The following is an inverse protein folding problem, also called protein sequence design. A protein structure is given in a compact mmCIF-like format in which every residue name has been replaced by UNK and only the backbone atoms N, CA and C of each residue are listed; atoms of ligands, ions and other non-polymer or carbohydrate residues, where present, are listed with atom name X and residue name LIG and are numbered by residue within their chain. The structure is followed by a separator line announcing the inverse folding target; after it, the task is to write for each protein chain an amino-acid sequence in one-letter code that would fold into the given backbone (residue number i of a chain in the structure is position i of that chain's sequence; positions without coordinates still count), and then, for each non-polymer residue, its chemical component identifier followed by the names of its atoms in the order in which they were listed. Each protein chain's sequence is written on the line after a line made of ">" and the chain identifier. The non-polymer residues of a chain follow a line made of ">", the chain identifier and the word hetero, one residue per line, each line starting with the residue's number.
data_IF_180335079791
#
_entry.id   IF_180335079791
#
_cell.length_a   1.000
_cell.length_b   1.000
_cell.length_c   1.000
_cell.angle_alpha   90.00
_cell.angle_beta   90.00
_cell.angle_gamma   90.00
#
_symmetry.space_group_name_H-M   'P 1'
#
loop_
_entity.id
_entity.type
_entity.pdbx_description
1 polymer ?
#
# COMPACT_ATOMS: atom_id res chain seq x y z
N UNK A 1 -26.24 -40.51 48.22
CA UNK A 1 -25.88 -40.11 49.00
C UNK A 1 -23.95 -40.06 49.62
N UNK A 2 -23.41 -38.63 49.27
CA UNK A 2 -23.40 -37.73 48.84
C UNK A 2 -21.75 -37.03 48.25
N UNK A 3 -22.04 -36.35 47.23
CA UNK A 3 -20.99 -35.34 46.80
C UNK A 3 -19.78 -35.08 47.10
N UNK A 4 -19.04 -35.34 46.21
CA UNK A 4 -17.55 -34.70 46.35
C UNK A 4 -17.48 -33.39 44.94
N UNK A 5 -16.82 -32.44 45.71
CA UNK A 5 -17.64 -30.83 45.23
C UNK A 5 -16.11 -30.36 44.74
N UNK A 6 -15.85 -30.16 43.12
CA UNK A 6 -14.74 -29.40 42.36
C UNK A 6 -13.73 -28.50 43.12
N UNK A 7 -12.30 -28.77 43.02
CA UNK A 7 -11.68 -28.28 43.68
C UNK A 7 -11.26 -27.16 42.72
N UNK A 8 -11.77 -27.40 41.51
CA UNK A 8 -11.31 -26.43 40.50
C UNK A 8 -11.93 -25.42 40.27
N UNK A 9 -11.90 -24.29 40.88
CA UNK A 9 -12.15 -22.97 40.02
C UNK A 9 -11.55 -21.74 40.90
N UNK A 10 -10.98 -22.03 41.90
CA UNK A 10 -10.61 -20.53 42.81
C UNK A 10 -9.50 -19.88 42.56
N UNK A 11 -8.40 -20.87 41.95
CA UNK A 11 -7.22 -19.84 40.87
C UNK A 11 -7.44 -19.61 39.64
N UNK A 12 -7.86 -20.09 39.20
CA UNK A 12 -8.33 -19.75 37.75
C UNK A 12 -9.14 -18.09 37.57
N UNK A 13 -10.19 -17.73 38.71
CA UNK A 13 -11.05 -16.75 38.45
C UNK A 13 -10.09 -15.65 39.36
N UNK A 14 -9.08 -15.63 40.03
CA UNK A 14 -8.45 -14.69 40.57
C UNK A 14 -7.01 -14.25 39.86
N UNK A 15 -6.68 -15.05 38.53
CA UNK A 15 -5.94 -15.13 37.72
C UNK A 15 -6.54 -14.08 36.64
N UNK A 16 -7.78 -14.35 36.49
CA UNK A 16 -8.56 -13.17 35.50
C UNK A 16 -8.93 -11.86 36.26
N UNK A 17 -9.21 -12.22 37.52
CA UNK A 17 -9.70 -10.76 38.11
C UNK A 17 -8.13 -10.11 38.67
N UNK A 18 -7.13 -10.69 38.99
CA UNK A 18 -6.15 -9.37 39.02
C UNK A 18 -6.00 -8.16 37.88
N UNK A 19 -5.70 -8.40 36.57
CA UNK A 19 -5.90 -7.84 35.65
C UNK A 19 -7.28 -6.92 35.34
N UNK A 20 -8.34 -7.37 35.84
CA UNK A 20 -9.10 -6.45 36.23
C UNK A 20 -9.57 -5.46 36.91
N UNK A 21 -9.19 -5.98 37.83
CA UNK A 21 -9.07 -4.97 39.16
C UNK A 21 -8.30 -3.96 38.74
N UNK A 22 -6.68 -4.38 38.31
CA UNK A 22 -5.72 -3.24 38.25
C UNK A 22 -6.01 -2.71 37.43
N UNK A 23 -6.78 -2.92 35.82
CA UNK A 23 -7.20 -1.82 34.96
C UNK A 23 -8.14 -0.94 35.55
N UNK A 24 -9.58 -2.03 36.02
CA UNK A 24 -10.82 -1.30 36.30
C UNK A 24 -10.15 0.11 38.16
N UNK A 25 -9.53 -0.46 38.52
CA UNK A 25 -8.88 0.33 39.66
C UNK A 25 -8.17 1.68 39.24
N UNK A 26 -7.38 1.58 38.49
CA UNK A 26 -6.31 2.83 37.37
C UNK A 26 -7.38 3.46 36.71
N UNK A 27 -8.61 3.12 36.26
CA UNK A 27 -9.22 3.69 35.24
C UNK A 27 -10.55 4.37 36.19
N UNK A 28 -10.80 4.75 37.27
CA UNK A 28 -11.29 4.65 37.88
C UNK A 28 -10.54 6.05 38.63
N UNK A 29 -9.43 6.27 38.94
CA UNK A 29 -8.80 7.02 39.21
C UNK A 29 -8.06 8.38 37.98
N UNK A 30 -7.71 7.09 36.99
CA UNK A 30 -7.46 8.01 35.54
C UNK A 30 -7.94 7.99 34.38
N UNK A 31 -7.50 9.20 33.66
CA UNK A 31 -8.32 9.26 32.39
C UNK A 31 -7.79 7.76 31.44
N UNK A 32 -9.01 6.87 30.76
CA UNK A 32 -8.76 5.94 30.45
C UNK A 32 -9.30 6.34 28.67
N UNK A 33 -7.75 5.90 27.72
CA UNK A 33 -8.19 6.56 26.67
C UNK A 33 -7.92 4.74 25.69
N UNK A 34 -9.26 4.49 24.70
CA UNK A 34 -9.56 3.25 23.77
C UNK A 34 -9.45 4.04 22.82
N UNK A 35 -8.18 3.21 21.83
CA UNK A 35 -7.89 3.76 20.55
C UNK A 35 -7.57 2.67 20.01
N UNK A 36 -8.08 2.38 18.57
CA UNK A 36 -8.20 1.25 17.97
C UNK A 36 -6.84 2.15 16.54
N UNK A 37 -5.38 0.88 16.07
CA UNK A 37 -4.83 1.30 15.80
C UNK A 37 -4.94 0.18 14.10
N UNK A 38 -4.46 0.35 13.63
CA UNK A 38 -3.74 0.30 12.19
C UNK A 38 -2.72 -0.53 11.86
N UNK A 39 -1.91 -1.45 12.44
CA UNK A 39 -0.89 -1.70 12.31
C UNK A 39 -0.20 -3.01 10.57
N UNK A 40 -0.31 -1.31 9.76
CA UNK A 40 0.82 -2.05 8.54
C UNK A 40 1.84 -2.75 8.69
N UNK A 41 2.16 -3.70 7.50
CA UNK A 41 3.83 -4.25 7.42
C UNK A 41 3.65 -4.55 5.89
N UNK A 42 4.98 -4.61 5.25
CA UNK A 42 5.30 -5.05 4.18
C UNK A 42 5.82 -6.17 4.24
N UNK A 43 5.59 -6.75 2.72
CA UNK A 43 6.07 -8.15 2.68
C UNK A 43 6.34 -8.45 1.05
N UNK A 44 6.59 -10.01 1.41
CA UNK A 44 6.62 -10.38 -0.42
C UNK A 44 5.82 -11.75 -0.59
N UNK A 45 5.33 -11.71 -1.71
CA UNK A 45 4.80 -12.75 -2.03
C UNK A 45 5.19 -13.53 -3.46
N UNK A 46 5.12 -14.69 -4.10
CA UNK A 46 5.57 -15.27 -5.42
C UNK A 46 4.30 -16.13 -6.03
N UNK A 47 4.53 -15.82 -7.12
CA UNK A 47 3.06 -16.81 -8.36
C UNK A 47 3.67 -17.09 -9.91
N UNK A 48 2.91 -17.68 -9.94
CA UNK A 48 2.93 -18.34 -11.80
C UNK A 48 2.36 -17.25 -12.46
N UNK A 49 1.98 -16.10 -12.01
CA UNK A 49 1.23 -15.01 -13.03
C UNK A 49 1.10 -14.07 -11.87
N UNK A 50 1.27 -12.55 -12.82
CA UNK A 50 0.97 -11.41 -11.49
C UNK A 50 0.00 -11.16 -10.70
N UNK A 51 -1.26 -12.26 -10.84
CA UNK A 51 -2.50 -12.13 -10.32
C UNK A 51 -2.76 -12.89 -9.42
N UNK A 52 -2.13 -14.39 -9.52
CA UNK A 52 -1.98 -15.55 -8.86
C UNK A 52 -0.86 -15.34 -7.99
N UNK A 53 -0.48 -14.63 -6.91
CA UNK A 53 0.45 -14.68 -5.98
C UNK A 53 0.07 -14.96 -4.13
N UNK A 54 1.25 -15.64 -3.98
CA UNK A 54 0.99 -16.29 -2.69
C UNK A 54 2.04 -16.29 -1.72
N UNK A 55 1.38 -16.23 -0.43
CA UNK A 55 2.38 -16.48 0.95
C UNK A 55 3.58 -17.58 -0.11
N UNK A 56 5.20 -17.47 0.23
CA UNK A 56 5.76 -18.71 -0.25
C UNK A 56 6.71 -18.97 1.05
N UNK A 57 6.57 -20.47 0.93
CA UNK A 57 7.60 -20.39 2.39
C UNK A 57 8.91 -20.33 2.50
N UNK A 58 9.67 -20.09 1.57
CA UNK A 58 10.56 -19.65 1.18
C UNK A 58 10.97 -17.87 2.24
N UNK A 59 10.09 -17.14 2.13
CA UNK A 59 10.10 -16.32 2.59
C UNK A 59 9.69 -16.04 3.92
N UNK A 60 9.80 -15.45 5.09
CA UNK A 60 9.27 -15.06 6.35
C UNK A 60 9.13 -13.29 6.40
N UNK A 61 7.55 -13.51 6.12
CA UNK A 61 6.73 -12.20 6.29
C UNK A 61 6.23 -12.13 7.33
N UNK A 62 5.97 -10.50 8.30
CA UNK A 62 6.73 -9.50 7.08
C UNK A 62 7.52 -9.27 7.43
N UNK A 63 8.40 -8.75 5.70
CA UNK A 63 9.70 -8.32 5.74
C UNK A 63 9.93 -7.10 6.15
N UNK A 64 9.63 -5.83 6.31
CA UNK A 64 9.61 -4.75 6.75
C UNK A 64 8.43 -4.11 7.80
N UNK A 65 8.82 -3.72 8.86
CA UNK A 65 7.91 -3.07 9.38
C UNK A 65 8.19 -2.09 9.92
N UNK A 66 7.47 -1.33 11.37
CA UNK A 66 7.64 0.06 12.00
C UNK A 66 8.61 0.18 12.38
N UNK A 67 9.17 -1.53 13.04
CA UNK A 67 10.76 -1.59 13.98
C UNK A 67 11.89 -1.50 12.86
N UNK A 68 11.60 -1.71 11.63
CA UNK A 68 12.69 -1.81 10.93
C UNK A 68 13.68 -0.53 10.69
N UNK A 69 12.69 0.34 10.41
CA UNK A 69 12.82 2.14 10.43
C UNK A 69 13.92 2.13 11.73
N UNK A 70 15.21 2.95 10.71
CA UNK A 70 16.37 3.42 11.80
C UNK A 70 16.38 4.82 11.90
N UNK A 71 16.32 5.71 10.67
CA UNK A 71 16.87 7.13 11.52
C UNK A 71 15.08 7.85 11.60
N UNK A 72 14.05 7.76 11.33
CA UNK A 72 12.81 8.48 12.22
C UNK A 72 12.05 6.95 13.09
N UNK A 73 11.25 7.71 13.66
CA UNK A 73 10.21 7.18 14.67
C UNK A 73 8.87 6.37 14.08
N UNK A 74 9.07 5.10 13.03
CA UNK A 74 7.82 4.86 12.14
C UNK A 74 6.75 4.28 13.23
N UNK A 75 5.32 4.79 12.87
CA UNK A 75 4.44 4.12 13.42
C UNK A 75 3.99 3.15 12.57
N UNK A 76 4.22 2.76 11.34
CA UNK A 76 3.73 1.50 10.51
C UNK A 76 4.68 2.31 9.52
N UNK A 77 4.25 1.00 8.36
CA UNK A 77 5.21 0.87 6.68
C UNK A 77 3.89 0.30 5.75
N UNK A 78 3.98 0.65 4.97
CA UNK A 78 2.84 0.75 3.72
C UNK A 78 3.03 0.86 2.13
N UNK A 79 2.15 0.50 1.10
CA UNK A 79 2.37 0.74 -0.11
C UNK A 79 3.85 0.60 -0.82
N UNK A 80 4.12 -0.92 -0.69
CA UNK A 80 5.95 -0.94 -1.11
C UNK A 80 5.58 -1.31 -2.57
N UNK A 81 6.12 -0.58 -3.32
CA UNK A 81 6.74 -0.41 -4.82
C UNK A 81 8.11 -1.59 -5.20
N UNK A 82 8.35 -2.19 -6.04
CA UNK A 82 9.02 -2.25 -6.42
C UNK A 82 10.22 -1.67 -7.88
N UNK A 83 11.54 -1.60 -7.43
CA UNK A 83 11.93 -1.54 -8.65
C UNK A 83 13.78 -2.73 -8.94
N UNK A 84 13.80 -3.03 -9.93
CA UNK A 84 14.73 -3.50 -10.30
C UNK A 84 15.68 -3.25 -11.20
N UNK A 85 17.18 -2.82 -10.93
CA UNK A 85 18.28 -2.06 -11.66
C UNK A 85 19.65 -3.16 -11.24
N UNK A 86 20.26 -3.30 -12.29
CA UNK A 86 21.61 -4.14 -12.06
C UNK A 86 21.96 -5.41 -11.12
N UNK A 87 20.45 -6.06 -11.95
CA UNK A 87 20.35 -7.45 -10.71
C UNK A 87 19.97 -7.03 -9.22
N UNK A 88 19.84 -5.81 -8.73
CA UNK A 88 19.88 -5.85 -7.57
C UNK A 88 18.31 -5.00 -7.57
N UNK A 89 17.31 -5.73 -6.18
CA UNK A 89 15.82 -5.32 -6.01
C UNK A 89 15.80 -4.03 -5.28
N UNK A 90 15.28 -2.91 -5.34
CA UNK A 90 14.61 -1.79 -4.62
C UNK A 90 13.49 -1.94 -4.01
N UNK A 91 12.77 -1.34 -2.78
CA UNK A 91 11.31 -1.49 -2.54
C UNK A 91 11.39 0.33 -1.91
N UNK A 92 10.55 0.57 -2.52
CA UNK A 92 10.59 2.16 -2.14
C UNK A 92 8.76 1.83 -1.14
N UNK A 93 8.55 2.25 -0.32
CA UNK A 93 7.32 2.23 0.75
C UNK A 93 6.88 3.80 1.86
N UNK A 94 5.74 3.61 1.55
CA UNK A 94 5.45 5.19 2.86
C UNK A 94 6.17 4.50 4.25
N UNK A 95 6.45 5.51 5.14
CA UNK A 95 6.63 5.08 6.38
C UNK A 95 6.06 6.56 6.76
N UNK A 96 5.33 6.23 8.23
CA UNK A 96 4.49 7.05 8.48
C UNK A 96 5.21 7.49 9.98
N UNK A 97 5.36 8.50 9.93
CA UNK A 97 5.89 9.31 11.34
C UNK A 97 5.30 9.67 12.28
N UNK A 98 5.78 8.70 13.23
CA UNK A 98 4.74 8.54 14.69
C UNK A 98 5.09 10.26 15.24
N UNK A 99 5.84 11.21 14.80
CA UNK A 99 6.01 12.67 15.44
C UNK A 99 5.27 13.52 15.10
N UNK A 100 5.16 13.63 13.36
CA UNK A 100 4.39 15.08 13.17
C UNK A 100 3.26 13.80 12.30
N UNK A 101 3.15 12.60 12.56
CA UNK A 101 1.81 12.03 12.05
C UNK A 101 1.67 12.20 10.27
N UNK A 102 2.66 12.30 9.65
CA UNK A 102 2.84 12.76 8.03
C UNK A 102 3.84 11.22 7.71
N UNK A 103 3.39 10.92 6.23
CA UNK A 103 4.27 9.76 5.58
C UNK A 103 5.73 10.77 4.60
N UNK A 104 6.23 9.75 4.87
CA UNK A 104 8.13 10.15 4.00
C UNK A 104 8.36 8.73 3.23
N UNK A 105 9.22 8.82 2.64
CA UNK A 105 9.48 7.34 1.33
C UNK A 105 10.61 7.05 1.92
N UNK A 106 10.13 5.50 2.39
CA UNK A 106 11.00 4.30 2.78
C UNK A 106 12.06 3.65 1.59
N UNK A 107 13.20 3.36 2.04
CA UNK A 107 13.56 2.94 0.85
C UNK A 107 14.46 1.24 1.31
N UNK A 108 14.15 -0.25 0.74
CA UNK A 108 14.90 -1.27 1.29
C UNK A 108 15.65 -1.79 -0.15
N UNK A 109 16.88 -2.56 0.07
CA UNK A 109 17.43 -3.24 -0.60
C UNK A 109 17.07 -5.21 -0.84
N UNK A 110 17.37 -5.52 -1.89
CA UNK A 110 17.55 -7.14 -1.77
C UNK A 110 18.04 -7.65 -2.82
N UNK A 111 18.86 -8.36 -2.74
CA UNK A 111 19.92 -9.42 -4.06
C UNK A 111 19.11 -10.47 -4.44
N UNK A 112 18.07 -10.86 -3.88
CA UNK A 112 17.39 -12.20 -4.43
C UNK A 112 15.59 -11.57 -4.40
N UNK A 113 15.20 -10.85 -4.06
CA UNK A 113 13.41 -10.38 -4.00
C UNK A 113 12.99 -10.84 -2.44
N UNK A 114 14.18 -11.81 -2.07
CA UNK A 114 13.81 -12.31 -0.77
C UNK A 114 13.75 -12.19 0.57
N UNK A 115 14.88 -12.09 0.48
CA UNK A 115 15.58 -11.16 2.15
C UNK A 115 16.12 -9.62 1.84
N UNK A 116 15.04 -9.16 2.71
CA UNK A 116 15.15 -7.78 2.46
C UNK A 116 16.12 -6.74 3.58
N UNK A 117 16.36 -5.68 3.49
CA UNK A 117 17.06 -4.87 4.60
C UNK A 117 16.65 -3.38 3.98
N UNK A 118 16.13 -2.77 5.53
CA UNK A 118 15.69 -1.32 5.63
C UNK A 118 17.65 -0.72 5.12
N UNK A 119 17.20 0.06 4.40
CA UNK A 119 18.05 1.60 3.94
C UNK A 119 17.90 2.63 4.56
N UNK A 120 17.64 3.55 4.18
CA UNK A 120 17.16 5.29 4.97
C UNK A 120 15.69 5.15 4.54
N UNK A 121 15.05 6.92 5.31
CA UNK A 121 14.27 7.59 4.07
C UNK A 121 14.85 7.73 2.82
N UNK A 122 14.66 8.73 1.89
CA UNK A 122 14.68 8.83 0.68
C UNK A 122 13.79 9.87 0.06
N UNK A 123 13.36 10.40 0.32
CA UNK A 123 12.38 11.51 0.08
C UNK A 123 11.23 11.95 1.39
N UNK A 124 11.68 13.28 2.02
CA UNK A 124 10.72 13.94 2.75
C UNK A 124 10.25 15.62 2.41
N UNK A 125 9.29 15.58 2.38
CA UNK A 125 8.63 16.65 2.05
C UNK A 125 7.96 17.89 3.23
N UNK A 126 7.30 18.59 3.13
CA UNK A 126 7.13 19.92 4.27
C UNK A 126 5.23 19.40 4.23
N UNK A 127 4.92 18.22 3.52
CA UNK A 127 3.64 17.89 3.25
C UNK A 127 3.40 15.97 3.41
N UNK A 128 2.24 15.92 3.15
CA UNK A 128 2.33 13.79 3.17
C UNK A 128 2.65 13.52 2.08
N UNK A 129 3.70 12.59 2.26
CA UNK A 129 3.95 11.30 1.21
C UNK A 129 3.83 9.74 1.28
N UNK A 130 2.51 9.37 0.30
CA UNK A 130 2.43 7.98 0.23
C UNK A 130 2.68 7.28 -1.07
N UNK A 131 2.42 6.04 -1.26
CA UNK A 131 2.33 5.37 -2.48
C UNK A 131 3.72 5.28 -3.80
N UNK A 132 4.72 5.17 -3.31
CA UNK A 132 6.05 5.69 -4.29
C UNK A 132 5.85 4.78 -5.41
N UNK A 133 5.38 5.36 -6.71
CA UNK A 133 5.11 4.87 -7.85
C UNK A 133 6.54 4.77 -8.28
N UNK A 134 7.15 3.77 -8.70
CA UNK A 134 8.26 4.09 -9.35
C UNK A 134 8.56 3.59 -10.64
N UNK A 135 9.40 3.66 -11.57
CA UNK A 135 9.84 3.70 -13.13
C UNK A 135 10.65 4.28 -14.00
N UNK A 136 10.97 3.34 -14.85
CA UNK A 136 12.31 3.92 -15.53
C UNK A 136 11.58 4.50 -16.88
N UNK A 137 12.30 5.66 -17.70
CA UNK A 137 11.55 6.03 -19.34
C UNK A 137 12.73 6.80 -19.13
N UNK A 138 13.18 6.63 -20.72
CA UNK A 138 13.94 7.23 -20.99
C UNK A 138 15.76 7.33 -20.82
N UNK A 139 15.92 5.95 -19.92
CA UNK A 139 17.10 5.97 -19.11
C UNK A 139 17.11 6.92 -17.80
N UNK A 140 16.25 7.16 -17.44
CA UNK A 140 16.24 8.06 -16.18
C UNK A 140 14.81 7.55 -15.21
N UNK A 141 15.53 7.46 -14.28
CA UNK A 141 13.97 6.99 -13.23
C UNK A 141 13.43 7.85 -12.17
N UNK A 142 11.93 7.35 -12.24
CA UNK A 142 11.48 8.59 -12.01
C UNK A 142 10.51 7.91 -10.88
N UNK A 143 9.62 8.93 -9.38
CA UNK A 143 8.88 8.56 -8.87
C UNK A 143 8.14 9.64 -8.46
N UNK A 144 6.44 9.04 -8.23
CA UNK A 144 5.24 9.57 -8.20
C UNK A 144 4.40 8.99 -6.79
N UNK A 145 5.04 9.61 -5.64
CA UNK A 145 4.28 9.95 -4.59
C UNK A 145 2.81 10.12 -4.50
N UNK A 146 2.20 9.57 -3.86
CA UNK A 146 0.53 10.53 -3.41
C UNK A 146 1.02 11.05 -2.51
N UNK A 147 0.40 12.91 -3.30
CA UNK A 147 0.46 13.88 -2.68
C UNK A 147 -0.54 15.08 -2.25
N UNK A 148 -1.69 14.27 -1.96
CA UNK A 148 -2.78 15.27 -2.02
C UNK A 148 -2.63 16.38 -1.14
N UNK A 149 -2.41 16.39 0.17
CA UNK A 149 -1.75 17.57 0.71
C UNK A 149 -1.30 18.69 0.35
N UNK A 150 -0.37 18.45 -0.88
CA UNK A 150 0.40 19.36 -1.61
C UNK A 150 -0.49 19.68 -3.02
N UNK A 151 -1.64 19.50 -3.02
CA UNK A 151 -2.88 19.55 -3.83
C UNK A 151 -2.19 19.75 -5.57
N UNK A 152 -1.03 18.92 -5.51
CA UNK A 152 -0.65 18.74 -6.95
C UNK A 152 -0.29 17.01 -7.15
N UNK A 153 -0.15 16.25 -8.08
CA UNK A 153 0.47 15.12 -8.35
C UNK A 153 1.94 15.30 -8.36
N UNK A 154 2.83 15.11 -7.79
CA UNK A 154 4.33 15.52 -8.36
C UNK A 154 5.00 14.57 -9.22
N UNK A 155 6.07 14.89 -10.21
CA UNK A 155 6.93 13.57 -10.06
C UNK A 155 8.88 13.99 -10.05
N UNK A 156 9.10 12.83 -9.14
CA UNK A 156 10.22 13.28 -9.20
C UNK A 156 11.19 12.20 -9.79
N UNK A 157 12.22 12.73 -9.86
CA UNK A 157 13.24 12.19 -10.87
C UNK A 157 14.80 11.90 -9.67
N UNK A 158 15.11 10.71 -9.98
CA UNK A 158 16.60 10.07 -9.17
C UNK A 158 17.66 11.12 -9.87
N UNK A 159 18.25 11.80 -9.06
CA UNK A 159 19.42 12.22 -9.13
C UNK A 159 21.18 11.54 -8.71
N UNK A 160 20.64 10.79 -8.19
CA UNK A 160 21.76 9.64 -7.20
C UNK A 160 20.68 8.55 -6.53
N UNK A 161 20.59 7.79 -7.98
CA UNK A 161 19.78 6.49 -7.20
C UNK A 161 20.52 5.62 -6.92
N UNK A 162 20.00 4.69 -5.47
CA UNK A 162 18.17 4.97 -5.29
C UNK A 162 18.16 6.51 -4.33
N UNK A 163 19.24 6.69 -3.85
CA UNK A 163 19.26 7.68 -2.48
C UNK A 163 18.71 9.25 -2.86
N UNK A 164 18.79 9.80 -3.84
CA UNK A 164 18.43 11.97 -3.95
C UNK A 164 17.61 11.54 -5.14
N UNK A 165 16.45 12.49 -4.72
CA UNK A 165 15.25 12.35 -5.62
C UNK A 165 15.42 13.79 -5.92
N UNK A 166 14.55 14.15 -6.86
CA UNK A 166 14.22 15.98 -6.85
C UNK A 166 13.11 16.07 -7.60
N UNK A 167 12.16 17.02 -7.19
CA UNK A 167 11.02 17.57 -7.83
C UNK A 167 11.65 17.88 -9.53
N UNK A 168 10.77 17.27 -10.28
CA UNK A 168 11.39 17.31 -11.62
C UNK A 168 9.94 18.31 -12.89
N UNK A 169 8.98 18.12 -11.97
CA UNK A 169 7.49 17.76 -12.43
C UNK A 169 5.78 17.82 -11.56
N UNK A 170 5.29 18.59 -12.15
CA UNK A 170 3.57 18.88 -11.36
C UNK A 170 2.90 17.83 -12.49
N UNK A 171 2.58 16.98 -12.45
CA UNK A 171 1.94 16.18 -13.72
C UNK A 171 0.29 16.29 -13.58
N UNK A 172 -0.22 17.14 -12.31
CA UNK A 172 -1.72 17.42 -12.57
C UNK A 172 -2.21 18.38 -11.07
N UNK A 173 -2.92 19.88 -11.31
CA UNK A 173 -3.30 20.14 -10.37
C UNK A 173 -4.98 19.75 -9.62
N UNK A 174 -4.33 19.80 -8.21
CA UNK A 174 -5.71 18.84 -7.23
C UNK A 174 -5.36 18.28 -6.13
N UNK A 175 -6.39 17.98 -5.38
CA UNK A 175 -5.83 16.73 -4.32
C UNK A 175 -6.11 15.13 -4.82
N UNK A 176 -5.36 14.34 -4.90
CA UNK A 176 -5.31 13.20 -5.70
C UNK A 176 -4.67 12.46 -4.85
N UNK A 177 -5.34 10.89 -4.75
CA UNK A 177 -4.82 10.09 -3.64
C UNK A 177 -4.07 9.22 -4.53
N UNK A 178 -3.99 7.71 -4.17
CA UNK A 178 -3.38 7.02 -5.38
C UNK A 178 -3.65 6.84 -6.47
N UNK A 179 -2.48 6.32 -7.19
CA UNK A 179 -2.75 6.69 -8.86
C UNK A 179 -1.52 5.37 -9.42
N UNK A 180 -1.80 5.44 -10.93
CA UNK A 180 -0.98 4.19 -11.76
C UNK A 180 -0.97 4.51 -12.97
N UNK A 181 0.54 4.91 -13.20
CA UNK A 181 0.90 5.47 -14.74
C UNK A 181 1.50 4.34 -15.40
N UNK A 182 1.21 4.07 -16.65
CA UNK A 182 1.53 3.15 -17.98
C UNK A 182 1.53 4.03 -18.69
N UNK A 183 2.43 3.18 -20.11
CA UNK A 183 2.61 3.48 -21.11
C UNK A 183 1.96 2.42 -22.39
N UNK A 184 1.34 3.16 -22.68
CA UNK A 184 0.69 2.03 -23.81
C UNK A 184 0.01 2.08 -25.08
N UNK A 185 0.57 2.47 -26.66
CA UNK A 185 0.38 2.56 -27.72
C UNK A 185 0.70 3.49 -27.80
N UNK A 186 2.03 4.49 -27.66
CA UNK A 186 2.87 5.35 -27.49
C UNK A 186 2.45 6.51 -27.06
N UNK A 187 1.15 6.40 -25.95
CA UNK A 187 1.13 6.96 -24.73
C UNK A 187 0.53 6.91 -23.57
N UNK A 188 1.31 7.86 -22.83
CA UNK A 188 1.11 7.89 -21.06
C UNK A 188 -0.20 8.02 -21.13
N UNK A 189 -0.43 6.81 -20.02
CA UNK A 189 -2.14 7.28 -19.31
C UNK A 189 -1.74 6.97 -17.77
N UNK A 190 -2.77 8.12 -16.99
CA UNK A 190 -2.46 7.87 -15.59
C UNK A 190 -4.01 8.04 -15.05
N UNK A 191 -4.28 7.12 -14.46
CA UNK A 191 -5.59 6.70 -13.48
C UNK A 191 -5.13 7.35 -11.97
N UNK A 192 -6.25 8.43 -11.34
CA UNK A 192 -5.73 9.17 -10.13
C UNK A 192 -7.29 9.03 -9.50
N UNK A 193 -7.21 8.68 -8.34
CA UNK A 193 -8.30 8.88 -7.65
C UNK A 193 -8.36 10.06 -7.26
N UNK A 194 -9.22 11.06 -7.19
CA UNK A 194 -9.68 12.26 -7.00
C UNK A 194 -10.70 12.93 -5.67
N UNK A 195 -10.68 11.44 -5.34
CA UNK A 195 -11.39 12.23 -3.97
C UNK A 195 -10.36 11.26 -2.61
N UNK A 196 -9.29 12.07 -2.49
CA UNK A 196 -8.52 10.94 -1.84
C UNK A 196 -9.39 10.46 -0.16
N UNK A 197 -10.12 11.19 0.25
CA UNK A 197 -10.86 10.96 1.81
C UNK A 197 -12.00 9.89 1.29
N UNK A 198 -12.58 9.92 0.51
CA UNK A 198 -13.55 9.16 0.04
C UNK A 198 -13.60 7.77 -0.58
N UNK A 199 -12.54 7.83 -1.11
CA UNK A 199 -11.60 6.86 -2.23
C UNK A 199 -12.85 6.48 -3.34
N UNK A 200 -13.73 7.29 -3.85
CA UNK A 200 -15.00 6.78 -4.20
C UNK A 200 -14.88 7.35 -6.12
N UNK A 201 -14.00 8.14 -6.30
CA UNK A 201 -13.63 8.54 -7.76
C UNK A 201 -12.68 8.10 -8.25
N UNK A 202 -12.48 7.76 -9.80
CA UNK A 202 -11.26 7.60 -10.60
C UNK A 202 -11.02 8.08 -11.53
N UNK A 203 -10.40 9.18 -11.83
CA UNK A 203 -9.75 9.75 -13.22
C UNK A 203 -8.98 9.36 -13.84
N UNK A 204 -9.42 9.08 -14.96
CA UNK A 204 -8.00 9.03 -16.10
C UNK A 204 -7.93 9.79 -16.96
N UNK A 205 -6.11 10.08 -17.29
CA UNK A 205 -5.72 11.24 -18.21
C UNK A 205 -5.14 10.41 -19.22
N UNK A 206 -4.24 11.05 -20.22
CA UNK A 206 -3.25 10.81 -21.21
C UNK A 206 -2.43 12.68 -21.30
N UNK A 207 -0.94 11.68 -22.10
CA UNK A 207 -0.51 13.03 -22.39
C UNK A 207 0.76 12.22 -23.43
N UNK A 208 1.73 12.57 -24.27
CA UNK A 208 2.70 11.99 -25.44
C UNK A 208 3.94 12.19 -24.55
N UNK A 209 4.55 13.35 -23.78
CA UNK A 209 4.86 12.50 -22.73
C UNK A 209 5.40 13.27 -21.48
N UNK A 210 5.88 13.29 -20.37
CA UNK A 210 5.65 13.16 -18.88
C UNK A 210 5.32 14.69 -18.40
N UNK A 211 6.46 15.78 -18.85
CA UNK A 211 6.09 16.77 -18.92
C UNK A 211 5.34 17.66 -19.72
N UNK A 212 4.17 16.96 -20.41
CA UNK A 212 3.29 17.75 -21.46
C UNK A 212 1.80 17.97 -20.27
N UNK A 213 1.12 18.81 -20.85
CA UNK A 213 -0.40 18.91 -20.51
C UNK A 213 -0.81 17.49 -20.15
N UNK A 214 -1.15 17.34 -19.38
CA UNK A 214 -2.38 15.64 -19.05
C UNK A 214 -4.00 16.44 -19.22
N UNK A 215 -4.19 15.62 -20.44
CA UNK A 215 -5.11 16.16 -21.08
C UNK A 215 -6.32 14.78 -19.97
N UNK A 216 -7.49 15.29 -19.68
CA UNK A 216 -8.19 14.33 -18.78
C UNK A 216 -9.17 13.72 -20.17
N UNK A 217 -9.50 11.96 -19.95
CA UNK A 217 -9.97 11.75 -20.87
C UNK A 217 -11.57 11.75 -20.80
N UNK A 218 -12.24 12.01 -22.02
CA UNK A 218 -13.56 12.28 -22.31
C UNK A 218 -14.32 11.49 -21.34
N UNK A 219 -14.56 10.43 -21.32
CA UNK A 219 -14.86 9.25 -20.02
C UNK A 219 -14.69 9.54 -18.85
N UNK A 220 -14.29 10.51 -18.60
CA UNK A 220 -13.80 10.48 -17.22
C UNK A 220 -14.66 11.34 -16.78
N UNK A 221 -15.60 10.68 -14.70
CA UNK A 221 -14.30 9.89 -14.27
C UNK A 221 -14.75 8.28 -14.41
N UNK A 222 -14.13 7.73 -14.87
CA UNK A 222 -14.02 6.38 -14.94
C UNK A 222 -14.77 5.52 -14.21
N UNK A 223 -14.63 5.57 -13.39
CA UNK A 223 -15.46 5.42 -11.78
C UNK A 223 -16.00 6.32 -11.22
N UNK A 224 -16.97 6.80 -10.40
CA UNK A 224 -17.42 7.76 -9.37
C UNK A 224 -18.87 6.89 -8.25
N UNK A 225 -18.81 7.61 -7.33
CA UNK A 225 -19.47 7.11 -6.08
C UNK A 225 -19.13 6.02 -5.70
N UNK A 226 -18.20 4.89 -5.98
CA UNK A 226 -17.90 3.60 -6.03
C UNK A 226 -16.38 3.42 -5.44
N UNK A 227 -16.29 3.04 -4.10
CA UNK A 227 -15.01 2.95 -3.23
C UNK A 227 -15.04 1.31 -2.69
N UNK A 228 -15.50 0.58 -3.91
CA UNK A 228 -14.97 -0.62 -4.06
C UNK A 228 -14.00 -1.29 -5.38
N UNK A 229 -13.56 0.19 -5.88
CA UNK A 229 -13.24 -0.27 -7.30
C UNK A 229 -12.63 1.21 -7.64
N UNK A 230 -12.30 2.03 -7.36
CA UNK A 230 -12.20 4.11 -7.51
C UNK A 230 -10.64 3.54 -7.32
N UNK A 231 -9.92 3.43 -6.14
CA UNK A 231 -8.42 3.83 -5.61
C UNK A 231 -7.53 2.52 -6.22
N UNK A 232 -6.66 3.41 -7.14
CA UNK A 232 -5.46 2.10 -7.46
C UNK A 232 -5.03 1.40 -5.76
N UNK A 233 -4.52 0.29 -6.34
CA UNK A 233 -4.38 -0.51 -5.62
C UNK A 233 -2.49 -1.43 -6.06
N UNK A 234 -1.68 -0.57 -6.52
CA UNK A 234 -0.67 -0.71 -7.19
C UNK A 234 -0.47 0.03 -8.91
N UNK A 235 0.75 -1.19 -9.55
CA UNK A 235 0.74 -0.80 -11.09
C UNK A 235 -0.07 -1.57 -11.80
N UNK A 236 -0.13 -1.11 -12.89
CA UNK A 236 -0.89 -1.79 -13.61
C UNK A 236 -0.10 -2.72 -14.45
N UNK A 237 -1.10 -3.54 -14.58
CA UNK A 237 -0.07 -5.22 -14.75
C UNK A 237 0.06 -5.15 -16.44
N UNK A 238 0.79 -5.79 -16.93
CA UNK A 238 0.97 -5.65 -18.84
C UNK A 238 1.79 -7.03 -18.69
N UNK A 239 0.33 -8.22 -19.03
CA UNK A 239 1.07 -9.38 -19.36
C UNK A 239 0.35 -10.04 -20.31
N UNK A 240 0.58 -11.29 -21.09
CA UNK A 240 -0.29 -11.81 -22.02
C UNK A 240 -0.63 -10.99 -23.46
N UNK A 241 -0.37 -9.44 -23.51
CA UNK A 241 -0.76 -8.59 -24.50
C UNK A 241 -2.45 -7.96 -23.76
N UNK A 242 -2.27 -8.29 -22.38
CA UNK A 242 -3.66 -7.91 -21.78
C UNK A 242 -2.83 -6.81 -20.93
N UNK A 243 -3.89 -5.97 -20.35
CA UNK A 243 -3.55 -4.60 -19.27
C UNK A 243 -4.78 -5.43 -18.08
N UNK A 244 -3.90 -4.75 -17.08
CA UNK A 244 -5.03 -5.03 -15.58
C UNK A 244 -4.71 -4.19 -15.06
N UNK A 245 -5.66 -3.05 -14.64
CA UNK A 245 -5.44 -1.92 -13.50
C UNK A 245 -5.86 -3.24 -11.98
N UNK A 246 -5.30 -2.81 -10.78
CA UNK A 246 -5.54 -3.08 -9.58
C UNK A 246 -6.19 -1.82 -8.98
N UNK A 247 -7.42 -2.56 -8.15
CA UNK A 247 -8.47 -1.88 -7.32
C UNK A 247 -8.23 -1.92 -5.78
N UNK A 248 -8.29 -1.08 -4.74
CA UNK A 248 -8.66 -1.22 -3.62
C UNK A 248 -10.03 -1.19 -3.50
N UNK A 249 -10.20 -2.30 -2.86
CA UNK A 249 -11.76 -2.35 -1.81
C UNK A 249 -11.61 -1.61 -0.44
N UNK A 250 -12.36 -0.47 -0.81
CA UNK A 250 -12.39 0.26 0.46
C UNK A 250 -13.86 0.48 1.56
N UNK A 251 -14.86 -0.71 0.74
CA UNK A 251 -16.01 -0.85 1.49
C UNK A 251 -16.28 -2.35 2.15
N UNK A 252 -16.73 -2.37 3.35
CA UNK A 252 -17.27 -1.01 4.21
C UNK A 252 -16.02 -0.83 5.37
N UNK A 253 -14.84 -1.08 4.90
CA UNK A 253 -13.67 -0.59 5.44
C UNK A 253 -12.24 -0.62 3.91
N UNK A 254 -11.60 0.48 4.69
CA UNK A 254 -10.44 0.52 3.92
C UNK A 254 -9.26 -0.73 4.22
N UNK A 255 -8.95 -0.91 2.79
CA UNK A 255 -7.75 -1.56 2.72
C UNK A 255 -8.53 -3.36 3.11
N UNK A 256 -9.54 -3.21 2.40
CA UNK A 256 -10.00 -5.08 2.44
C UNK A 256 -9.36 -5.32 2.23
N UNK A 257 -9.04 -5.81 0.26
CA UNK A 257 -9.47 -6.49 -0.53
C UNK A 257 -8.45 -5.72 -1.63
N UNK A 258 -7.39 -6.85 -2.84
CA UNK A 258 -7.39 -5.92 -3.94
C UNK A 258 -7.32 -6.47 -5.07
N UNK A 259 -8.44 -5.89 -6.12
CA UNK A 259 -9.28 -6.24 -7.09
C UNK A 259 -8.58 -6.25 -8.52
N UNK A 260 -8.58 -7.38 -9.76
CA UNK A 260 -8.24 -6.47 -11.15
C UNK A 260 -9.21 -6.15 -12.24
N UNK A 261 -8.88 -5.12 -13.03
CA UNK A 261 -10.20 -5.01 -13.95
C UNK A 261 -9.18 -5.28 -15.30
N UNK A 262 -9.48 -5.78 -16.18
CA UNK A 262 -9.25 -5.80 -17.60
C UNK A 262 -9.20 -4.63 -18.16
N UNK A 263 -8.74 -3.80 -18.96
CA UNK A 263 -8.86 -2.74 -19.33
C UNK A 263 -9.44 -3.63 -21.24
N UNK A 264 -10.45 -3.42 -21.07
CA UNK A 264 -10.95 -4.05 -23.12
C UNK A 264 -10.96 -2.81 -23.96
N UNK A 265 -11.09 -2.00 -23.76
CA UNK A 265 -10.79 -0.47 -24.86
C UNK A 265 -9.71 0.15 -24.40
N UNK A 266 -8.68 1.13 -24.91
CA UNK A 266 -8.37 2.37 -24.77
C UNK A 266 -8.03 2.58 -25.67
N UNK A 267 -8.37 4.14 -25.71
CA UNK A 267 -8.25 5.03 -26.75
C UNK A 267 -7.97 6.31 -26.22
N UNK A 268 -7.82 7.32 -26.82
CA UNK A 268 -7.98 9.15 -26.58
C UNK A 268 -9.40 9.38 -26.64
N UNK A 269 -10.67 8.73 -26.89
CA UNK A 269 -12.21 8.55 -26.84
C UNK A 269 -12.46 7.61 -26.45
N UNK A 270 -12.47 6.33 -25.91
CA UNK A 270 -13.10 5.34 -25.35
C UNK A 270 -12.63 4.68 -24.27
N UNK A 271 -12.85 4.13 -23.35
CA UNK A 271 -12.64 3.19 -21.99
C UNK A 271 -13.30 2.32 -21.42
N UNK A 272 -12.69 1.12 -21.70
CA UNK A 272 -13.44 0.09 -20.83
C UNK A 272 -12.93 -0.49 -19.88
N UNK A 273 -13.26 -1.72 -18.96
CA UNK A 273 -13.05 -2.43 -18.34
C UNK A 273 -13.74 -3.68 -17.78
N UNK A 274 -13.54 -4.82 -17.43
CA UNK A 274 -14.22 -5.88 -16.50
C UNK A 274 -13.71 -6.70 -15.78
N UNK A 275 -14.46 -6.45 -14.48
CA UNK A 275 -13.85 -7.34 -13.31
C UNK A 275 -13.08 -8.35 -14.72
N UNK A 276 -11.64 -8.82 -13.48
CA UNK A 276 -11.16 -9.92 -13.27
C UNK A 276 -12.06 -11.33 -12.88
N UNK A 277 -11.96 -12.63 -13.94
CA UNK A 277 -13.48 -13.53 -13.12
C UNK A 277 -12.70 -14.38 -11.77
N UNK A 278 -11.60 -13.93 -11.48
CA UNK A 278 -11.15 -14.77 -10.36
C UNK A 278 -10.86 -13.97 -8.65
N UNK A 279 -11.28 -12.58 -9.02
CA UNK A 279 -11.24 -11.80 -7.89
C UNK A 279 -11.31 -12.13 -6.59
N UNK A 280 -10.98 -12.21 -5.56
CA UNK A 280 -10.40 -10.87 -5.11
C UNK A 280 -8.58 -10.98 -5.83
N UNK A 281 -7.97 -10.54 -6.35
CA UNK A 281 -6.08 -10.54 -6.33
C UNK A 281 -5.67 -10.96 -4.57
N UNK A 282 -6.35 -10.20 -4.22
CA UNK A 282 -5.31 -10.57 -2.63
C UNK A 282 -6.81 -10.05 -2.03
N UNK A 283 -6.79 -11.03 -0.42
CA UNK A 283 -7.77 -10.87 0.59
C UNK A 283 -6.89 -11.70 1.93
N UNK A 284 -7.57 -10.56 2.76
CA UNK A 284 -7.41 -10.59 4.15
C UNK A 284 -6.63 -12.40 4.50
N UNK A 285 -5.05 -12.71 5.34
CA UNK A 285 -4.91 -13.58 5.35
C UNK A 285 -5.60 -14.12 6.52
N UNK A 286 -5.48 -15.97 6.96
CA UNK A 286 -6.15 -16.32 7.70
C UNK A 286 -5.88 -15.89 9.13
N UNK A 287 -4.91 -15.29 9.26
CA UNK A 287 -3.76 -14.96 10.60
C UNK A 287 -2.84 -14.06 9.73
N UNK A 288 -1.90 -13.33 11.52
CA UNK A 288 -0.88 -12.93 11.22
C UNK A 288 -0.84 -11.70 10.65
N UNK A 289 -0.02 -11.38 10.08
CA UNK A 289 0.29 -9.52 10.13
C UNK A 289 -0.92 -9.10 9.08
N UNK A 290 -1.88 -10.22 7.89
CA UNK A 290 -2.65 -9.64 6.70
C UNK A 290 -4.15 -9.96 7.15
N UNK A 291 -4.03 -10.33 8.69
CA UNK A 291 -5.33 -10.58 9.36
C UNK A 291 -6.92 -9.96 8.86
N UNK A 292 -6.62 -8.81 8.37
CA UNK A 292 -7.42 -7.66 8.44
C UNK A 292 -7.71 -6.96 7.14
N UNK A 293 -6.51 -7.37 6.08
CA UNK A 293 -6.89 -7.22 4.83
C UNK A 293 -5.13 -6.33 4.32
N UNK A 294 -5.30 -6.19 3.00
CA UNK A 294 -4.51 -5.86 2.31
C UNK A 294 -5.11 -4.62 1.45
N UNK A 295 -3.62 -3.56 0.87
CA UNK A 295 -4.43 -2.85 -0.28
C UNK A 295 -3.73 -2.41 -1.32
N UNK A 296 -2.50 -3.08 -1.35
CA UNK A 296 -1.27 -2.49 -2.44
C UNK A 296 -0.48 -4.20 -2.97
N UNK A 297 -0.43 -4.52 -4.05
CA UNK A 297 0.42 -5.03 -4.81
C UNK A 297 1.17 -4.26 -5.83
N UNK A 298 2.26 -4.61 -5.77
CA UNK A 298 3.24 -4.04 -6.77
C UNK A 298 3.82 -5.33 -7.45
N UNK A 299 3.65 -5.81 -8.56
CA UNK A 299 4.08 -7.70 -8.83
C UNK A 299 5.12 -7.12 -10.39
N UNK A 300 6.45 -8.02 -10.27
CA UNK A 300 7.75 -7.96 -11.26
C UNK A 300 7.51 -9.43 -12.15
N UNK A 301 8.36 -9.62 -12.93
CA UNK A 301 8.73 -10.50 -13.61
C UNK A 301 9.92 -10.72 -12.94
N UNK A 302 10.51 -12.10 -12.41
CA UNK A 302 11.78 -12.45 -11.68
C UNK A 302 12.48 -13.27 -13.09
N UNK A 303 13.84 -13.12 -12.36
CA UNK A 303 15.14 -13.97 -13.75
C UNK A 303 14.49 -15.47 -14.01
N UNK A 304 14.13 -15.97 -12.81
CA UNK A 304 13.44 -17.81 -12.73
C UNK A 304 12.11 -17.78 -13.69
N UNK A 305 11.46 -16.76 -14.44
CA UNK A 305 10.38 -16.44 -14.91
C UNK A 305 9.39 -17.00 -13.68
N UNK A 306 9.41 -16.86 -12.33
CA UNK A 306 8.28 -16.48 -11.56
C UNK A 306 7.87 -15.17 -11.64
N UNK A 307 6.49 -14.71 -10.65
CA UNK A 307 6.38 -13.00 -10.50
C UNK A 307 6.92 -13.58 -8.76
N UNK A 308 7.25 -11.99 -8.45
CA UNK A 308 7.54 -11.72 -6.92
C UNK A 308 6.26 -10.81 -7.07
N UNK A 309 6.07 -10.43 -5.88
CA UNK A 309 5.05 -9.21 -5.87
C UNK A 309 5.11 -8.50 -4.42
N UNK A 310 5.46 -6.89 -4.10
CA UNK A 310 5.84 -6.94 -3.16
C UNK A 310 3.86 -6.28 -2.57
N UNK A 311 3.65 -6.68 -1.01
CA UNK A 311 1.83 -6.41 -0.70
C UNK A 311 2.55 -6.15 0.99
N UNK A 312 1.56 -4.76 0.86
CA UNK A 312 1.12 -4.60 2.52
C UNK A 312 -0.50 -5.59 2.94
N UNK A 313 -0.13 -5.27 4.24
CA UNK A 313 -1.19 -5.86 5.12
C UNK A 313 -0.91 -5.59 6.45
N UNK A 314 -2.59 -5.57 7.12
CA UNK A 314 -2.80 -5.03 9.06
C UNK A 314 -2.77 -5.91 9.49
N UNK A 315 -3.12 -6.00 10.46
CA UNK A 315 -3.27 -6.00 11.95
C UNK A 315 -4.30 -5.02 12.60
N UNK A 316 -5.79 -4.88 13.34
CA UNK A 316 -5.83 -3.97 13.70
C UNK A 316 -5.71 -4.51 15.57
N UNK A 317 -5.11 -3.39 16.11
CA UNK A 317 -4.80 -3.39 17.58
C UNK A 317 -5.52 -2.64 18.57
N UNK A 318 -6.22 -3.55 19.78
CA UNK A 318 -7.01 -1.74 20.81
C UNK A 318 -6.26 -1.84 22.10
N UNK A 319 -5.93 -0.43 21.39
CA UNK A 319 -4.80 -0.10 22.75
C UNK A 319 -5.53 0.09 24.02
N UNK A 320 -5.20 0.03 25.07
CA UNK A 320 -5.94 0.96 26.41
C UNK A 320 -4.79 1.77 26.87
N UNK A 321 -4.80 3.30 26.74
CA UNK A 321 -3.65 4.19 27.26
C UNK A 321 -4.30 4.63 28.99
N UNK A 322 -3.63 4.89 29.78
CA UNK A 322 -4.16 5.25 31.05
C UNK A 322 -2.82 6.11 31.50
N UNK A 323 -3.86 7.39 31.44
CA UNK A 323 -2.48 8.51 31.94
C UNK A 323 -2.98 8.55 33.75
N UNK A 324 -1.16 8.55 34.04
CA UNK A 324 -1.04 8.26 35.56
C UNK A 324 -0.02 9.24 35.93
#
# INVERSE_FOLDING_TARGET
>A
MKKGKRRFSFIFLVAMAFPVFLVGGLALKHPVLFERENVWAVGVYEGKSPLEVMESRSINNPLITASDVTDIKASFVADPFLFRKDSVWYMFFEVLNSLDGKGDIGMAVSADGRNWKYSQIVLDEEFHLSYPYVFEHNGQIYMIPESASAKHLRLYRAVDFPYRWEFAWKLLDGEFGDHAIFRYDEMWWLFAGSDPYKNTTLRLYYAEDLRDIWKEHPESPVVKDDADIARPAGRVIMDGGKIYRLAQDCDPSYGRSVNAFEITELSKTRFAESPWESNPVLDRGRSGWTAHGMHHLDAHRAENGKWIASIDGYVRRFIIKINY
#
